data_IF_504347881968
#
_entry.id   IF_504347881968
#
_cell.length_a   1.000
_cell.length_b   1.000
_cell.length_c   1.000
_cell.angle_alpha   90.00
_cell.angle_beta   90.00
_cell.angle_gamma   90.00
#
_symmetry.space_group_name_H-M   'P 1'
#
loop_
_entity.id
_entity.type
_entity.pdbx_description
1 polymer ?
#
# COMPACT_ATOMS: atom_id res chain seq x y z
N UNK A 1 -7.73 -3.53 15.99
CA UNK A 1 -6.59 -2.70 15.48
C UNK A 1 -6.04 -2.58 14.28
N UNK A 2 -5.95 -1.05 14.21
CA UNK A 2 -5.00 -0.89 13.15
C UNK A 2 -4.06 -1.66 12.56
N UNK A 3 -3.66 -1.90 11.24
CA UNK A 3 -2.31 -2.96 10.41
C UNK A 3 -1.24 -1.06 9.85
N UNK A 4 0.00 -1.72 10.42
CA UNK A 4 0.64 -0.69 9.97
C UNK A 4 1.08 0.42 9.85
N UNK A 5 -0.19 0.93 10.31
CA UNK A 5 -0.40 2.31 10.54
C UNK A 5 -1.71 2.90 11.85
N UNK A 6 -1.47 4.00 12.56
CA UNK A 6 -2.14 4.46 13.24
C UNK A 6 -1.84 5.74 13.90
N UNK A 7 -2.36 5.76 14.70
CA UNK A 7 -2.30 7.52 15.51
C UNK A 7 -1.28 7.49 16.38
N UNK A 8 -0.61 6.62 16.66
CA UNK A 8 0.78 6.58 17.23
C UNK A 8 1.96 6.24 16.97
N UNK A 9 1.80 6.19 15.21
CA UNK A 9 2.97 6.17 14.28
C UNK A 9 3.55 7.17 14.66
N UNK A 10 5.26 7.41 13.98
CA UNK A 10 5.48 8.80 13.94
C UNK A 10 6.22 9.28 13.17
N UNK A 11 5.61 9.16 12.00
CA UNK A 11 5.43 9.63 10.63
C UNK A 11 7.20 10.67 10.11
N UNK A 12 7.87 10.19 9.29
CA UNK A 12 8.76 11.46 8.82
C UNK A 12 8.59 11.54 7.02
N UNK A 13 9.15 12.48 6.53
CA UNK A 13 9.30 12.19 5.41
C UNK A 13 10.24 12.06 4.27
N UNK A 14 10.83 11.19 3.20
CA UNK A 14 11.65 11.18 3.17
C UNK A 14 11.41 12.17 1.80
N UNK A 15 12.43 13.25 1.29
CA UNK A 15 12.62 14.22 0.35
C UNK A 15 11.22 15.18 0.54
N UNK A 16 11.01 15.87 2.28
CA UNK A 16 10.09 16.42 2.59
C UNK A 16 9.70 17.98 2.37
N UNK A 17 11.29 18.44 1.87
CA UNK A 17 11.12 19.93 1.29
C UNK A 17 11.36 20.07 -0.63
N UNK A 18 10.85 19.16 -1.24
CA UNK A 18 10.48 18.94 -2.70
C UNK A 18 8.76 19.20 -2.70
N UNK A 19 8.28 19.50 -3.84
CA UNK A 19 6.64 19.52 -4.20
C UNK A 19 6.07 18.67 -4.07
N UNK A 20 5.55 17.65 -4.23
CA UNK A 20 4.98 16.60 -3.73
C UNK A 20 5.00 15.90 -2.47
N UNK A 21 6.51 16.07 -1.90
CA UNK A 21 6.70 15.79 -0.25
C UNK A 21 5.88 16.83 0.60
N UNK A 22 6.13 18.37 -0.08
CA UNK A 22 5.60 19.44 1.00
C UNK A 22 3.87 19.16 0.63
N UNK A 23 3.31 19.05 -0.64
CA UNK A 23 1.95 18.85 -0.90
C UNK A 23 1.21 17.61 -0.04
N UNK A 24 1.63 16.49 -0.15
CA UNK A 24 1.57 15.83 0.64
C UNK A 24 1.35 15.40 2.12
N UNK A 25 2.68 16.29 2.25
CA UNK A 25 2.68 16.07 4.26
C UNK A 25 1.94 16.94 4.44
N UNK A 26 1.67 18.43 3.73
CA UNK A 26 0.75 19.40 4.45
C UNK A 26 -0.90 18.73 4.31
N UNK A 27 -1.15 17.41 3.54
CA UNK A 27 -2.39 16.88 3.72
C UNK A 27 -2.59 15.85 4.62
N UNK A 28 -0.92 15.75 4.98
CA UNK A 28 -1.02 14.21 5.79
C UNK A 28 -1.28 14.96 7.46
N UNK A 29 -0.45 16.02 7.55
CA UNK A 29 -1.30 16.68 8.92
C UNK A 29 -1.96 17.31 8.91
N UNK A 30 -2.79 18.20 7.99
CA UNK A 30 -4.41 18.68 8.07
C UNK A 30 -5.48 17.20 8.71
N UNK A 31 -5.29 16.05 7.97
CA UNK A 31 -5.50 14.80 8.15
C UNK A 31 -5.56 14.41 9.72
N UNK A 32 -4.80 14.81 10.47
CA UNK A 32 -4.48 14.54 11.34
C UNK A 32 -2.95 13.59 11.87
N UNK A 33 -2.46 12.92 10.96
CA UNK A 33 -1.61 12.62 10.61
C UNK A 33 -0.32 12.98 11.66
N UNK A 34 0.45 12.12 12.18
CA UNK A 34 1.38 12.47 13.35
C UNK A 34 2.63 12.76 12.28
N UNK A 35 2.96 13.32 11.43
CA UNK A 35 4.32 14.03 11.03
C UNK A 35 5.23 14.61 11.57
N UNK A 36 5.95 13.93 11.85
CA UNK A 36 6.99 14.51 12.85
C UNK A 36 8.36 14.98 12.87
N UNK A 37 8.68 15.50 11.12
CA UNK A 37 9.73 15.57 10.89
C UNK A 37 9.71 15.09 9.17
N UNK A 38 11.05 15.77 8.29
CA UNK A 38 11.70 14.83 7.38
C UNK A 38 12.82 14.92 6.99
N UNK A 39 13.57 14.38 6.11
CA UNK A 39 14.76 14.55 5.83
C UNK A 39 14.73 15.30 4.28
N UNK A 40 16.01 15.77 3.89
CA UNK A 40 16.18 16.31 2.75
C UNK A 40 17.61 16.97 3.11
N UNK A 41 18.39 15.98 2.30
CA UNK A 41 20.17 16.23 2.83
C UNK A 41 20.27 17.43 2.14
N UNK A 42 20.87 18.18 2.89
CA UNK A 42 21.67 19.60 2.31
C UNK A 42 20.61 20.53 3.11
N UNK A 43 20.19 19.90 4.09
CA UNK A 43 18.67 21.13 4.45
C UNK A 43 18.80 20.87 6.37
N UNK A 44 19.24 20.06 6.47
CA UNK A 44 18.75 19.23 7.93
C UNK A 44 19.47 20.86 9.05
N UNK A 45 18.85 21.05 9.76
CA UNK A 45 18.52 22.17 11.17
C UNK A 45 18.01 22.93 10.52
N UNK A 46 17.10 23.16 9.23
CA UNK A 46 15.73 23.94 9.06
C UNK A 46 14.67 23.60 9.18
N UNK A 47 13.64 24.61 9.67
CA UNK A 47 12.05 23.81 9.10
C UNK A 47 11.42 23.74 8.11
N UNK A 48 10.39 23.17 8.16
CA UNK A 48 9.75 22.91 6.80
C UNK A 48 8.17 22.31 7.51
N UNK A 49 6.57 23.33 7.06
CA UNK A 49 5.73 23.00 7.61
C UNK A 49 5.70 23.04 9.17
N UNK A 50 6.43 23.83 10.02
CA UNK A 50 6.25 23.57 11.20
C UNK A 50 7.14 22.70 12.02
N UNK A 51 7.61 21.75 11.34
CA UNK A 51 8.11 20.51 11.68
C UNK A 51 10.10 20.59 11.17
N UNK A 52 11.13 19.93 12.38
CA UNK A 52 12.38 19.93 11.88
C UNK A 52 12.81 18.94 10.47
N UNK A 53 13.85 19.88 9.95
CA UNK A 53 14.48 19.40 8.80
C UNK A 53 15.96 18.39 9.19
N UNK A 54 15.95 17.30 8.83
CA UNK A 54 17.26 16.44 9.13
C UNK A 54 18.10 16.36 7.66
N UNK A 55 18.97 15.98 8.15
CA UNK A 55 20.09 15.60 6.52
C UNK A 55 19.76 14.02 6.68
N UNK A 56 19.55 13.14 7.51
CA UNK A 56 20.00 11.91 7.40
C UNK A 56 18.74 11.12 8.14
N UNK A 57 18.13 10.02 7.95
CA UNK A 57 17.03 9.22 8.31
C UNK A 57 17.49 9.02 9.84
N UNK A 58 18.72 8.39 10.27
CA UNK A 58 19.33 8.47 11.32
C UNK A 58 18.96 9.50 12.42
N UNK A 59 19.32 10.33 11.78
CA UNK A 59 19.53 11.95 12.93
C UNK A 59 17.85 11.80 13.34
N UNK A 60 17.02 11.67 12.06
CA UNK A 60 15.52 11.90 12.51
C UNK A 60 14.76 10.78 13.46
N UNK A 61 15.44 9.67 13.31
CA UNK A 61 14.94 8.80 14.24
C UNK A 61 15.74 8.82 15.92
N UNK A 62 17.16 9.18 16.14
CA UNK A 62 17.07 9.52 17.08
C UNK A 62 16.53 11.10 17.93
N UNK A 63 16.38 12.10 17.40
CA UNK A 63 15.79 12.97 17.59
C UNK A 63 14.40 13.09 18.05
N UNK A 64 13.72 12.53 17.06
CA UNK A 64 11.78 12.57 17.11
C UNK A 64 11.72 11.03 16.87
N UNK A 65 12.31 10.28 17.31
CA UNK A 65 11.86 9.07 17.48
C UNK A 65 10.68 8.29 16.82
N UNK A 66 11.18 8.78 15.31
CA UNK A 66 10.37 7.87 13.72
C UNK A 66 10.76 6.46 14.13
N UNK A 67 8.98 5.97 13.46
CA UNK A 67 8.88 4.52 13.13
C UNK A 67 8.56 4.60 12.03
N UNK A 68 8.29 5.48 11.12
CA UNK A 68 7.40 5.17 9.81
C UNK A 68 7.92 6.12 9.24
N UNK A 69 8.68 6.18 7.53
CA UNK A 69 8.47 6.62 6.62
C UNK A 69 8.06 6.66 5.31
N UNK A 70 7.38 8.35 4.83
CA UNK A 70 6.84 7.72 3.48
C UNK A 70 7.84 8.81 2.49
N UNK A 71 8.40 7.97 1.58
CA UNK A 71 9.33 8.52 0.54
C UNK A 71 8.55 9.10 -0.71
N UNK A 72 9.36 9.94 -1.41
CA UNK A 72 8.57 11.34 -2.36
C UNK A 72 9.79 11.93 -3.21
N UNK A 73 10.80 10.60 -2.86
CA UNK A 73 12.54 11.05 -3.61
C UNK A 73 12.38 10.49 -5.07
N UNK A 74 12.74 11.21 -5.51
CA UNK A 74 12.94 10.64 -7.52
C UNK A 74 13.69 9.68 -7.80
N UNK A 75 13.03 8.94 -8.83
CA UNK A 75 13.32 7.48 -9.03
C UNK A 75 14.92 6.93 -9.08
N UNK A 76 15.91 7.57 -9.28
CA UNK A 76 17.04 7.51 -9.54
C UNK A 76 18.17 7.61 -7.70
N UNK A 77 16.80 7.88 -6.97
CA UNK A 77 17.59 7.91 -5.55
C UNK A 77 16.38 7.22 -4.30
N UNK A 78 15.02 6.72 -5.06
CA UNK A 78 14.65 6.48 -4.03
C UNK A 78 14.97 5.10 -3.76
N UNK A 79 15.92 4.11 -4.42
CA UNK A 79 16.34 2.51 -3.41
C UNK A 79 17.15 3.24 -2.50
N UNK A 80 18.29 4.42 -2.77
CA UNK A 80 18.65 4.32 -1.66
C UNK A 80 18.80 5.06 0.14
N UNK A 81 17.03 5.56 -0.54
CA UNK A 81 16.23 6.31 0.36
C UNK A 81 15.48 4.79 0.93
N UNK A 82 15.30 3.88 0.33
CA UNK A 82 14.56 2.81 1.21
C UNK A 82 15.60 2.07 1.72
N UNK A 83 16.97 1.78 1.34
CA UNK A 83 17.77 1.14 2.15
C UNK A 83 18.31 2.13 3.67
N UNK A 84 18.61 3.23 3.49
CA UNK A 84 18.68 4.34 4.65
C UNK A 84 17.48 4.14 5.52
N UNK A 85 16.36 4.30 5.13
CA UNK A 85 15.39 3.94 6.70
C UNK A 85 15.59 2.58 6.76
N UNK A 86 15.63 1.61 6.40
CA UNK A 86 15.78 0.16 6.79
C UNK A 86 17.19 -0.08 8.03
N UNK A 87 17.61 0.74 7.15
CA UNK A 87 19.47 0.74 8.23
C UNK A 87 19.67 1.37 9.25
N UNK A 88 18.64 2.69 9.37
CA UNK A 88 17.81 3.85 10.70
C UNK A 88 17.04 2.79 11.59
N UNK A 89 16.66 1.67 11.04
CA UNK A 89 15.69 1.11 11.95
C UNK A 89 14.11 1.08 11.63
N UNK A 90 13.48 2.20 10.63
CA UNK A 90 12.30 2.68 10.56
C UNK A 90 11.66 1.37 10.38
N UNK A 91 10.22 0.77 10.89
CA UNK A 91 9.44 -0.18 10.87
C UNK A 91 8.98 -0.26 9.87
N UNK A 92 8.13 0.89 9.56
CA UNK A 92 7.12 0.55 8.17
C UNK A 92 7.93 1.79 6.98
N UNK A 93 7.95 1.41 5.75
CA UNK A 93 8.60 1.89 4.87
C UNK A 93 7.63 2.37 3.70
N UNK A 94 6.67 3.46 3.46
CA UNK A 94 6.09 3.59 2.33
C UNK A 94 6.81 4.18 1.10
N UNK A 95 6.61 3.64 0.02
CA UNK A 95 7.75 3.96 -1.09
C UNK A 95 6.11 4.70 -2.28
N UNK A 96 5.93 5.99 -2.66
CA UNK A 96 4.80 5.99 -3.48
C UNK A 96 5.66 6.29 -4.83
N UNK A 97 7.05 6.70 -4.99
CA UNK A 97 7.97 7.20 -5.96
C UNK A 97 8.04 5.46 -7.12
N UNK A 98 7.20 6.04 -8.27
CA UNK A 98 6.98 5.47 -9.64
C UNK A 98 8.29 5.30 -10.62
N UNK A 99 8.37 4.43 -11.30
CA UNK A 99 9.53 4.28 -12.28
C UNK A 99 10.91 3.87 -11.40
N UNK A 100 11.16 3.35 -10.30
CA UNK A 100 12.29 2.84 -9.73
C UNK A 100 12.63 1.74 -10.97
N UNK A 101 14.34 2.21 -11.22
CA UNK A 101 14.71 0.83 -12.07
C UNK A 101 14.70 -0.31 -11.54
N UNK A 102 14.34 -1.87 -12.08
CA UNK A 102 14.52 -2.79 -11.76
C UNK A 102 15.32 -2.94 -10.81
N UNK A 103 16.37 -2.85 -11.63
CA UNK A 103 18.02 -3.14 -11.18
C UNK A 103 17.92 -2.97 -9.73
N UNK A 104 17.83 -1.46 -9.36
CA UNK A 104 18.05 -0.65 -8.04
C UNK A 104 16.88 -1.52 -6.99
N UNK A 105 15.82 -1.63 -7.35
CA UNK A 105 14.48 -2.48 -6.37
C UNK A 105 15.46 -3.86 -6.42
N UNK A 106 15.92 -4.75 -6.96
CA UNK A 106 16.60 -6.21 -6.66
C UNK A 106 17.22 -6.14 -5.36
N UNK A 107 18.09 -4.93 -5.43
CA UNK A 107 19.54 -4.65 -3.96
C UNK A 107 18.44 -3.71 -3.55
N UNK A 108 17.58 -2.84 -3.09
CA UNK A 108 16.92 -2.43 -2.37
C UNK A 108 16.14 -3.70 -1.28
N UNK A 109 15.19 -4.56 -2.38
CA UNK A 109 14.48 -5.33 -1.80
C UNK A 109 15.69 -6.91 -0.72
N UNK A 110 16.74 -7.07 -1.50
CA UNK A 110 17.34 -7.68 -1.31
C UNK A 110 18.08 -7.65 0.02
N UNK A 111 18.06 -5.98 0.61
CA UNK A 111 19.12 -5.32 1.65
C UNK A 111 17.81 -5.34 2.63
N UNK A 112 16.56 -4.71 2.37
CA UNK A 112 15.59 -4.90 3.40
C UNK A 112 15.22 -6.07 4.16
N UNK A 113 15.63 -7.44 3.42
CA UNK A 113 15.30 -8.50 3.84
C UNK A 113 16.00 -8.87 4.82
N UNK A 114 17.09 -8.19 5.28
CA UNK A 114 17.98 -8.67 6.04
C UNK A 114 17.87 -7.73 7.36
N UNK A 115 16.68 -6.78 7.31
CA UNK A 115 16.04 -6.05 8.51
C UNK A 115 14.93 -6.28 8.92
N UNK A 116 14.73 -5.12 10.10
CA UNK A 116 13.00 -6.00 10.36
C UNK A 116 12.35 -4.66 10.34
N UNK A 117 12.30 -4.63 9.25
CA UNK A 117 11.20 -3.65 8.36
C UNK A 117 10.14 -3.84 7.62
N UNK A 118 9.11 -3.66 6.95
CA UNK A 118 8.10 -4.03 5.63
C UNK A 118 8.24 -2.65 5.06
N UNK A 119 8.32 -2.92 3.58
CA UNK A 119 8.36 -2.01 2.61
C UNK A 119 6.86 -2.02 2.42
N UNK A 120 6.19 -1.30 1.50
CA UNK A 120 5.06 -0.77 0.81
C UNK A 120 5.29 -0.01 -0.30
N UNK A 121 5.10 -0.65 -1.55
CA UNK A 121 5.38 0.18 -2.50
C UNK A 121 6.84 -0.81 -3.13
N UNK A 122 7.34 -0.04 -4.34
CA UNK A 122 7.24 1.32 -4.58
C UNK A 122 5.94 2.29 -6.09
N UNK A 123 5.62 2.85 -6.43
CA UNK A 123 4.87 2.89 -7.52
C UNK A 123 3.22 2.38 -6.97
N UNK A 124 3.14 3.04 -5.31
CA UNK A 124 1.71 2.79 -4.69
C UNK A 124 0.99 4.18 -3.69
N UNK A 125 -0.25 4.31 -3.77
CA UNK A 125 -0.71 5.35 -3.21
C UNK A 125 -0.44 5.29 -1.71
N UNK A 126 0.18 4.63 -1.41
CA UNK A 126 0.48 4.17 0.17
C UNK A 126 -0.71 3.55 1.25
N UNK A 127 -0.81 4.16 2.75
CA UNK A 127 -1.47 3.18 3.40
C UNK A 127 -2.52 4.22 4.15
N UNK A 128 -3.17 3.71 4.32
CA UNK A 128 -4.35 4.68 5.13
C UNK A 128 -5.22 3.78 5.94
N UNK A 129 -4.98 4.30 7.21
CA UNK A 129 -6.35 3.59 8.69
C UNK A 129 -7.01 5.24 9.11
N UNK A 130 -8.38 5.00 8.89
CA UNK A 130 -9.18 6.17 8.54
C UNK A 130 -9.33 6.81 9.80
N UNK A 131 -9.44 8.08 10.50
CA UNK A 131 -9.79 8.51 11.29
C UNK A 131 -8.30 8.60 12.44
N UNK A 132 -7.31 8.17 11.88
CA UNK A 132 -5.90 8.17 12.72
C UNK A 132 -4.57 8.23 12.18
N UNK A 133 -4.36 7.60 10.79
CA UNK A 133 -3.57 8.09 9.88
C UNK A 133 -3.18 8.52 8.52
N UNK A 134 -3.25 8.75 7.64
CA UNK A 134 -2.93 8.78 6.26
C UNK A 134 -1.47 8.87 5.86
N UNK A 135 -0.91 7.98 5.16
CA UNK A 135 0.68 8.08 5.06
C UNK A 135 0.44 7.57 3.36
N UNK A 136 0.51 8.40 2.11
CA UNK A 136 0.65 8.52 1.18
C UNK A 136 -0.33 9.36 0.54
N UNK A 137 -0.96 9.81 -0.44
CA UNK A 137 -1.42 10.59 -1.41
C UNK A 137 -3.05 10.17 -2.14
N UNK A 138 -3.65 9.18 -1.08
CA UNK A 138 -5.08 8.96 -1.12
C UNK A 138 -6.22 10.20 -0.48
N UNK A 139 -7.30 10.02 -1.47
CA UNK A 139 -8.14 11.36 -0.42
C UNK A 139 -8.59 11.04 0.36
N UNK A 140 -7.95 11.36 1.39
CA UNK A 140 -8.93 11.36 3.16
C UNK A 140 -10.34 11.12 3.61
N UNK A 141 -11.12 11.78 2.59
CA UNK A 141 -12.25 12.08 3.03
C UNK A 141 -13.13 11.11 2.68
N UNK A 142 -12.81 10.29 1.30
CA UNK A 142 -13.17 9.00 0.84
C UNK A 142 -13.13 7.46 1.68
N UNK A 143 -12.79 7.52 2.74
CA UNK A 143 -11.99 6.59 3.64
C UNK A 143 -12.88 6.85 4.96
N UNK A 144 -13.86 6.24 5.33
CA UNK A 144 -14.25 6.24 6.71
C UNK A 144 -13.89 4.80 7.49
N UNK A 145 -13.95 4.87 9.03
CA UNK A 145 -13.53 3.68 9.63
C UNK A 145 -14.86 2.82 9.79
N UNK A 146 -14.54 1.54 9.83
CA UNK A 146 -15.31 0.33 9.80
C UNK A 146 -14.62 -0.95 9.68
N UNK A 147 -15.06 -1.43 9.24
CA UNK A 147 -14.64 -3.28 9.68
C UNK A 147 -14.29 -3.99 8.39
N UNK A 148 -13.80 -3.21 6.81
CA UNK A 148 -13.20 -3.87 5.68
C UNK A 148 -12.11 -3.26 5.65
N UNK A 149 -11.29 -4.30 5.58
CA UNK A 149 -9.41 -4.14 5.21
C UNK A 149 -9.64 -3.95 3.79
N UNK A 150 -8.65 -3.66 2.80
CA UNK A 150 -8.57 -3.33 1.50
C UNK A 150 -6.98 -3.36 0.91
N UNK A 151 -6.41 -4.36 0.11
CA UNK A 151 -5.36 -4.74 -0.28
C UNK A 151 -5.32 -4.09 -1.97
N UNK A 152 -3.99 -3.57 -2.39
CA UNK A 152 -4.75 -3.23 -3.80
C UNK A 152 -3.15 -2.78 -4.81
N UNK A 153 -3.06 -3.11 -6.03
CA UNK A 153 -2.06 -2.64 -6.73
C UNK A 153 -2.44 -2.33 -7.26
N UNK A 154 -3.45 -1.06 -7.00
CA UNK A 154 -4.12 -0.01 -8.26
C UNK A 154 -4.51 0.86 -7.12
N UNK A 155 -3.75 2.33 -6.87
CA UNK A 155 -4.40 3.80 -6.45
C UNK A 155 -6.01 4.08 -6.92
N UNK A 156 -6.26 4.41 -7.76
CA UNK A 156 -7.53 5.03 -7.84
C UNK A 156 -8.84 4.21 -7.85
N UNK A 157 -8.71 2.45 -8.04
CA UNK A 157 -9.52 1.52 -8.48
C UNK A 157 -9.79 1.05 -6.60
N UNK A 158 -8.53 1.26 -5.57
CA UNK A 158 -8.62 1.27 -3.99
C UNK A 158 -9.68 2.47 -3.45
N UNK A 159 -9.45 3.28 -4.44
CA UNK A 159 -10.92 4.50 -3.83
C UNK A 159 -11.98 4.38 -3.95
N UNK A 160 -12.42 3.94 -5.42
CA UNK A 160 -13.47 3.34 -5.55
C UNK A 160 -13.98 2.28 -4.98
N UNK A 161 -13.47 1.65 -4.66
CA UNK A 161 -13.72 0.45 -3.77
C UNK A 161 -14.38 1.11 -2.33
N UNK A 162 -13.27 1.76 -1.88
CA UNK A 162 -13.47 2.55 -0.63
C UNK A 162 -14.35 3.17 -0.54
N UNK A 163 -14.74 4.07 -1.26
CA UNK A 163 -16.23 4.61 -1.49
C UNK A 163 -17.08 3.73 -1.99
N UNK A 164 -17.42 2.45 -2.26
CA UNK A 164 -18.76 1.94 -2.44
C UNK A 164 -19.05 1.38 -1.44
N UNK A 165 -17.83 0.72 -0.62
CA UNK A 165 -17.93 -0.08 0.50
C UNK A 165 -18.81 1.24 1.57
N UNK A 166 -18.22 2.59 1.46
CA UNK A 166 -18.86 3.61 2.21
C UNK A 166 -20.14 4.03 2.32
N UNK A 167 -20.38 3.73 0.81
CA UNK A 167 -22.45 4.02 0.73
C UNK A 167 -23.02 2.83 1.03
N UNK A 168 -22.22 1.75 1.23
CA UNK A 168 -23.31 0.36 1.59
C UNK A 168 -23.51 0.74 3.21
N UNK A 169 -23.18 1.98 4.00
CA UNK A 169 -23.17 1.69 4.99
C UNK A 169 -21.97 1.05 6.14
N UNK A 170 -20.60 0.90 5.43
CA UNK A 170 -20.21 0.41 6.19
C UNK A 170 -18.44 1.05 6.00
N UNK A 171 -17.38 0.69 6.52
CA UNK A 171 -16.17 1.60 6.67
C UNK A 171 -15.08 0.33 6.27
N UNK A 172 -13.44 1.14 6.51
CA UNK A 172 -12.35 0.66 6.22
C UNK A 172 -12.17 0.39 7.50
N UNK A 173 -11.04 -0.53 7.98
CA UNK A 173 -9.82 -0.70 9.01
C UNK A 173 -8.96 -0.23 8.51
N UNK A 174 -8.15 -0.49 7.52
CA UNK A 174 -6.89 -0.04 6.92
C UNK A 174 -7.06 -0.37 5.44
N UNK A 175 -6.26 0.35 4.46
CA UNK A 175 -6.44 0.19 2.91
C UNK A 175 -4.73 0.21 3.02
N UNK A 176 -4.55 -0.67 1.83
CA UNK A 176 -3.19 -0.99 1.75
C UNK A 176 -3.16 -1.13 0.43
N UNK A 177 -2.28 0.18 0.00
CA UNK A 177 -1.82 -0.05 -1.70
C UNK A 177 0.09 -0.03 -1.86
N UNK A 178 0.01 -2.01 -2.34
CA UNK A 178 0.82 -2.42 -2.66
C UNK A 178 1.83 -1.93 -3.43
N UNK A 179 1.17 -1.62 -4.37
CA UNK A 179 1.62 -0.58 -5.71
C UNK A 179 1.87 -1.55 -7.00
N UNK A 180 1.84 -1.47 -8.01
CA UNK A 180 1.95 -1.67 -9.43
C UNK A 180 3.15 -2.20 -10.26
N UNK A 181 4.35 -2.37 -9.27
CA UNK A 181 5.73 -2.68 -9.97
C UNK A 181 5.94 -4.01 -10.17
N UNK A 182 6.66 -4.35 -10.77
CA UNK A 182 7.25 -5.93 -10.74
C UNK A 182 7.73 -6.31 -9.34
N UNK A 183 8.57 -5.38 -8.66
CA UNK A 183 9.18 -5.96 -7.68
C UNK A 183 8.41 -4.84 -6.68
N UNK A 184 8.14 -5.33 -5.83
CA UNK A 184 7.67 -4.32 -4.24
C UNK A 184 7.73 -5.35 -2.94
N UNK A 185 7.73 -4.37 -1.90
CA UNK A 185 8.11 -5.34 -0.95
C UNK A 185 6.76 -5.93 -0.53
N UNK A 186 5.86 -5.88 0.27
CA UNK A 186 5.09 -6.51 0.77
C UNK A 186 3.93 -7.15 -0.19
N UNK A 187 3.61 -8.22 -0.52
CA UNK A 187 3.07 -9.02 -1.34
C UNK A 187 1.22 -8.96 -1.17
N UNK A 188 0.86 -9.26 -1.80
CA UNK A 188 -1.00 -9.65 -1.70
C UNK A 188 -1.21 -10.62 -0.77
N UNK A 189 -0.32 -11.44 -0.80
CA UNK A 189 -0.56 -12.67 0.49
C UNK A 189 0.08 -11.71 1.92
N UNK A 190 0.83 -11.22 1.73
CA UNK A 190 1.43 -10.29 3.23
C UNK A 190 0.96 -9.45 3.54
N UNK A 191 0.21 -8.56 2.86
CA UNK A 191 -1.04 -7.78 3.51
C UNK A 191 -2.78 -8.28 3.79
N UNK A 192 -2.81 -9.16 2.99
CA UNK A 192 -3.93 -9.99 3.32
C UNK A 192 -4.01 -10.90 4.40
N UNK A 193 -2.76 -11.10 5.01
CA UNK A 193 -2.40 -11.95 6.07
C UNK A 193 -2.66 -10.89 7.44
N UNK A 194 -2.04 -9.67 7.69
CA UNK A 194 -1.76 -8.88 8.08
C UNK A 194 -3.94 -8.19 8.58
N UNK A 195 -4.43 -7.93 7.62
CA UNK A 195 -5.54 -7.58 7.65
C UNK A 195 -6.60 -9.25 8.17
N UNK A 196 -6.10 -10.54 8.04
CA UNK A 196 -6.46 -11.26 8.51
C UNK A 196 -6.36 -11.64 9.68
N UNK A 197 -4.93 -11.10 10.08
CA UNK A 197 -4.90 -11.36 11.74
C UNK A 197 -5.52 -9.69 12.35
N UNK A 198 -6.00 -8.75 12.18
CA UNK A 198 -6.74 -7.66 12.65
C UNK A 198 -8.04 -8.01 12.91
N UNK A 199 -8.44 -8.14 14.00
CA UNK A 199 -9.74 -8.37 14.97
C UNK A 199 -10.34 -7.52 14.58
N UNK A 200 -10.30 -6.17 14.29
CA UNK A 200 -11.33 -4.91 14.19
C UNK A 200 -11.77 -5.42 12.67
N UNK A 201 -11.15 -6.10 11.38
CA UNK A 201 -11.06 -6.72 10.11
C UNK A 201 -12.12 -7.86 10.02
N UNK A 202 -13.17 -7.24 9.54
CA UNK A 202 -14.30 -8.47 9.69
C UNK A 202 -14.45 -9.03 7.77
N UNK A 203 -14.26 -8.70 6.42
CA UNK A 203 -13.97 -8.75 5.34
C UNK A 203 -13.12 -7.99 4.88
N UNK A 204 -12.34 -8.64 3.80
CA UNK A 204 -11.28 -8.31 3.12
C UNK A 204 -11.86 -7.82 1.71
N UNK A 205 -11.38 -6.73 1.22
CA UNK A 205 -11.27 -6.47 -0.30
C UNK A 205 -10.37 -6.74 -1.10
N UNK A 206 -10.18 -7.83 -2.28
CA UNK A 206 -8.60 -7.79 -2.83
C UNK A 206 -8.58 -7.53 -4.00
N UNK A 207 -7.66 -6.33 -4.67
CA UNK A 207 -7.79 -5.81 -5.87
C UNK A 207 -6.41 -5.93 -6.25
N UNK A 208 -6.58 -7.18 -7.65
CA UNK A 208 -5.47 -6.96 -8.68
C UNK A 208 -5.92 -7.45 -9.93
N UNK A 209 -4.60 -6.80 -11.17
CA UNK A 209 -4.75 -6.81 -12.29
C UNK A 209 -3.83 -8.00 -13.10
N UNK A 210 -3.86 -8.00 -14.18
CA UNK A 210 -2.74 -8.86 -15.20
C UNK A 210 -1.67 -8.80 -14.52
N UNK A 211 -0.48 -9.23 -14.75
CA UNK A 211 0.68 -9.73 -14.68
C UNK A 211 1.03 -10.26 -13.03
N UNK A 212 2.15 -11.40 -13.19
CA UNK A 212 2.25 -12.12 -12.27
C UNK A 212 1.48 -12.76 -11.38
N UNK A 213 1.86 -13.55 -10.27
CA UNK A 213 0.80 -14.78 -9.60
C UNK A 213 0.68 -14.33 -8.09
N UNK A 214 1.07 -12.91 -7.65
CA UNK A 214 0.31 -12.24 -6.42
C UNK A 214 -1.11 -12.25 -5.80
N UNK A 215 -1.70 -12.66 -6.80
CA UNK A 215 -3.43 -12.73 -6.41
C UNK A 215 -3.58 -14.21 -6.24
N UNK A 216 -3.22 -15.03 -7.31
CA UNK A 216 -3.16 -16.26 -7.19
C UNK A 216 -2.20 -17.26 -5.61
N UNK A 217 -1.37 -16.61 -5.66
CA UNK A 217 -0.64 -17.78 -4.58
C UNK A 217 -1.11 -16.34 -2.66
N UNK A 218 -1.89 -15.14 -3.34
CA UNK A 218 -2.83 -14.70 -2.18
C UNK A 218 -4.30 -15.77 -2.05
N UNK A 219 -4.61 -16.47 -2.90
CA UNK A 219 -5.70 -16.74 -2.79
C UNK A 219 -5.59 -18.38 -2.20
N UNK A 220 -4.54 -19.07 -2.98
CA UNK A 220 -3.81 -20.17 -2.55
C UNK A 220 -3.67 -20.71 -0.82
N UNK A 221 -2.87 -19.55 -0.42
CA UNK A 221 -2.68 -19.12 1.04
C UNK A 221 -4.46 -19.17 2.05
N UNK A 222 -5.22 -18.02 1.31
CA UNK A 222 -6.52 -17.53 1.92
C UNK A 222 -6.93 -19.36 2.08
N UNK A 223 -7.23 -20.12 1.14
CA UNK A 223 -7.85 -21.00 1.36
C UNK A 223 -7.28 -22.18 2.38
N UNK A 224 -6.14 -22.17 2.19
CA UNK A 224 -5.08 -22.75 3.40
C UNK A 224 -4.56 -22.66 4.61
N UNK A 225 -5.27 -21.22 4.86
CA UNK A 225 -5.38 -20.76 6.08
C UNK A 225 -6.98 -20.50 6.74
N UNK A 226 -7.96 -21.37 6.16
CA UNK A 226 -9.17 -21.72 6.21
C UNK A 226 -10.39 -20.83 5.58
N UNK A 227 -10.08 -19.68 4.78
CA UNK A 227 -10.81 -18.66 4.98
C UNK A 227 -11.56 -18.51 5.91
N UNK A 228 -11.18 -18.03 7.02
CA UNK A 228 -11.55 -17.50 8.74
C UNK A 228 -12.21 -15.73 8.15
N UNK A 229 -11.61 -15.03 7.46
CA UNK A 229 -12.93 -14.03 7.01
C UNK A 229 -13.56 -13.97 5.61
N UNK A 230 -14.66 -13.47 4.97
CA UNK A 230 -14.52 -13.56 3.70
C UNK A 230 -13.86 -12.36 2.72
N UNK A 231 -13.20 -12.89 1.53
CA UNK A 231 -12.64 -11.81 0.44
C UNK A 231 -13.35 -11.71 0.06
N UNK A 232 -13.62 -10.76 -0.57
CA UNK A 232 -14.28 -10.02 -2.34
C UNK A 232 -13.09 -9.23 -3.14
N UNK A 233 -12.88 -10.04 -4.38
CA UNK A 233 -12.13 -9.99 -5.33
C UNK A 233 -12.09 -9.61 -6.35
N UNK A 234 -11.47 -8.82 -7.32
CA UNK A 234 -11.52 -8.05 -8.29
C UNK A 234 -10.17 -8.30 -8.79
N UNK A 235 -10.37 -8.45 -10.53
CA UNK A 235 -9.22 -8.81 -11.14
C UNK A 235 -9.10 -7.43 -12.69
N UNK A 236 -8.59 -6.12 -12.51
CA UNK A 236 -8.26 -5.66 -13.66
C UNK A 236 -7.69 -6.34 -14.98
N UNK A 237 -8.12 -5.89 -16.20
CA UNK A 237 -7.32 -6.28 -17.94
C UNK A 237 -8.01 -7.49 -17.86
N UNK A 238 -8.85 -7.61 -17.97
CA UNK A 238 -9.87 -8.74 -19.07
C UNK A 238 -9.62 -8.83 -19.83
N UNK A 239 -9.83 -7.13 -20.53
CA UNK A 239 -9.72 -6.93 -22.31
C UNK A 239 -8.53 -6.40 -22.69
N UNK A 240 -6.78 -6.69 -21.79
CA UNK A 240 -5.77 -6.65 -22.03
C UNK A 240 -5.28 -7.04 -23.07
N UNK A 241 -4.64 -6.51 -23.87
CA UNK A 241 -3.83 -7.18 -25.46
C UNK A 241 -2.89 -7.85 -25.06
N UNK A 242 -2.21 -8.98 -25.24
CA UNK A 242 -0.88 -9.64 -24.65
C UNK A 242 0.34 -9.38 -25.36
N UNK A 243 1.23 -9.13 -24.06
CA UNK A 243 2.31 -8.84 -24.31
C UNK A 243 2.47 -7.16 -24.57
N UNK A 244 1.65 -6.48 -23.88
CA UNK A 244 1.54 -4.99 -23.85
C UNK A 244 2.09 -4.71 -22.33
N UNK A 245 2.36 -3.69 -22.10
CA UNK A 245 2.14 -3.14 -20.39
C UNK A 245 0.98 -1.80 -20.23
N UNK A 246 0.15 -2.46 -19.55
CA UNK A 246 -0.54 -1.46 -19.55
C UNK A 246 -0.91 -0.38 -18.15
N UNK A 247 0.24 0.53 -18.52
CA UNK A 247 0.37 1.59 -17.71
C UNK A 247 1.30 1.37 -16.58
N UNK A 248 0.96 0.62 -15.22
CA UNK A 248 2.07 0.26 -14.62
C UNK A 248 3.12 -0.62 -14.75
N UNK A 249 4.63 -0.70 -14.54
CA UNK A 249 5.33 -1.49 -14.96
C UNK A 249 5.06 -2.96 -15.16
N UNK A 250 4.52 -3.13 -13.86
CA UNK A 250 3.99 -5.24 -13.88
C UNK A 250 2.38 -5.32 -14.20
N UNK A 251 1.89 -4.43 -15.08
CA UNK A 251 0.73 -4.91 -15.41
C UNK A 251 1.38 -5.53 -17.28
N UNK A 252 1.93 -6.51 -16.97
CA UNK A 252 2.32 -7.17 -18.35
C UNK A 252 1.58 -8.53 -18.36
N UNK A 253 1.29 -9.43 -19.46
CA UNK A 253 0.76 -10.75 -18.82
C UNK A 253 1.70 -11.81 -19.82
N UNK A 254 2.51 -11.95 -19.02
CA UNK A 254 3.88 -12.54 -19.59
C UNK A 254 3.80 -14.68 -19.72
N UNK A 255 2.69 -15.26 -18.98
CA UNK A 255 2.37 -16.27 -19.35
C UNK A 255 0.71 -16.67 -19.03
N UNK A 256 -0.24 -17.89 -19.15
CA UNK A 256 -1.19 -18.58 -19.69
C UNK A 256 -1.61 -18.33 -17.98
N UNK A 257 -1.23 -18.20 -16.74
CA UNK A 257 -1.50 -18.23 -15.20
C UNK A 257 -1.41 -16.87 -15.30
N UNK A 258 -1.02 -15.74 -15.93
CA UNK A 258 -0.85 -14.55 -15.59
C UNK A 258 -2.15 -13.23 -15.93
N UNK A 259 -3.12 -14.22 -16.86
CA UNK A 259 -4.14 -13.76 -17.24
C UNK A 259 -5.55 -13.03 -16.24
N UNK A 260 -6.22 -12.07 -16.73
CA UNK A 260 -7.52 -12.13 -16.13
C UNK A 260 -8.55 -13.28 -14.99
N UNK A 261 -8.27 -13.68 -16.26
CA UNK A 261 -9.37 -15.07 -16.20
C UNK A 261 -8.88 -16.12 -15.84
N UNK A 262 -7.73 -16.64 -15.60
CA UNK A 262 -6.89 -17.65 -14.62
C UNK A 262 -6.64 -17.00 -13.43
N UNK A 263 -6.59 -15.80 -13.05
CA UNK A 263 -6.41 -15.52 -11.94
C UNK A 263 -8.05 -15.22 -11.19
N UNK A 264 -9.01 -14.83 -11.70
CA UNK A 264 -10.40 -15.28 -11.35
C UNK A 264 -10.91 -16.54 -10.99
N UNK A 265 -10.56 -17.72 -11.75
CA UNK A 265 -10.80 -19.05 -11.83
C UNK A 265 -9.79 -19.56 -10.51
N UNK A 266 -8.50 -19.21 -10.37
CA UNK A 266 -8.09 -19.48 -9.05
C UNK A 266 -8.77 -18.31 -7.78
N UNK A 267 -8.77 -18.02 -7.85
CA UNK A 267 -9.76 -17.23 -6.64
C UNK A 267 -11.10 -17.67 -6.25
N UNK A 268 -11.73 -18.18 -7.05
CA UNK A 268 -13.38 -18.87 -6.91
C UNK A 268 -12.78 -19.92 -6.55
N UNK A 269 -12.34 -20.97 -7.31
CA UNK A 269 -11.72 -22.16 -6.39
C UNK A 269 -11.61 -22.14 -5.22
N UNK A 270 -10.47 -21.43 -5.05
CA UNK A 270 -10.00 -20.85 -3.54
C UNK A 270 -11.08 -20.31 -2.47
N UNK A 271 -12.28 -19.79 -3.33
CA UNK A 271 -13.74 -19.47 -1.84
C UNK A 271 -13.56 -17.80 -2.51
N UNK A 272 -12.83 -17.57 -2.75
CA UNK A 272 -13.04 -15.79 -2.89
C UNK A 272 -14.36 -15.50 -3.68
N UNK A 273 -15.10 -14.34 -3.14
CA UNK A 273 -16.39 -13.94 -3.70
C UNK A 273 -15.97 -12.59 -4.91
N UNK A 274 -15.80 -13.43 -6.46
CA UNK A 274 -14.83 -12.62 -7.26
C UNK A 274 -16.32 -12.17 -8.08
N UNK A 275 -16.26 -10.83 -8.32
CA UNK A 275 -17.06 -9.69 -8.93
C UNK A 275 -16.09 -9.40 -10.39
N UNK A 276 -17.18 -9.67 -11.25
CA UNK A 276 -16.67 -9.03 -12.67
C UNK A 276 -16.57 -7.76 -12.58
N UNK A 277 -18.12 -7.09 -12.55
CA UNK A 277 -17.48 -5.18 -12.39
C UNK A 277 -16.86 -4.76 -11.28
N UNK A 278 -16.00 -3.31 -11.23
CA UNK A 278 -15.84 -2.89 -10.58
C UNK A 278 -16.74 -2.55 -10.01
N UNK A 279 -17.66 -1.96 -10.08
CA UNK A 279 -18.71 -1.13 -9.67
C UNK A 279 -19.66 -2.46 -8.72
N UNK A 280 -19.35 -3.73 -8.40
CA UNK A 280 -20.20 -4.12 -7.75
C UNK A 280 -19.33 -4.44 -6.38
N UNK A 281 -18.26 -3.92 -6.18
CA UNK A 281 -17.71 -4.71 -5.00
C UNK A 281 -18.19 -4.17 -3.79
N UNK A 282 -18.21 -2.91 -3.47
CA UNK A 282 -19.20 -2.58 -2.02
C UNK A 282 -20.39 -3.67 -1.87
N UNK A 283 -21.37 -3.45 -3.14
CA UNK A 283 -22.64 -4.56 -2.71
C UNK A 283 -22.19 -5.55 -2.03
N UNK A 284 -21.05 -6.46 -3.02
CA UNK A 284 -20.58 -7.65 -2.97
C UNK A 284 -20.36 -7.85 -1.31
N UNK A 285 -19.24 -7.20 -0.54
CA UNK A 285 -19.13 -6.88 0.64
C UNK A 285 -20.50 -6.89 1.44
N UNK A 286 -21.58 -5.93 1.13
CA UNK A 286 -22.35 -5.72 1.87
C UNK A 286 -23.24 -7.02 2.16
N UNK A 287 -23.10 -7.84 1.24
CA UNK A 287 -24.31 -8.95 0.94
C UNK A 287 -23.29 -10.37 2.16
N UNK A 288 -21.97 -10.25 1.34
CA UNK A 288 -21.13 -11.55 2.35
C UNK A 288 -20.89 -11.23 3.81
N UNK A 289 -21.15 -10.29 4.51
CA UNK A 289 -21.35 -9.42 5.68
C UNK A 289 -22.87 -9.48 6.57
N UNK A 290 -23.88 -9.95 5.85
CA UNK A 290 -25.34 -9.63 5.64
C UNK A 290 -25.80 -8.45 6.34
#
# INVERSE_FOLDING_TARGET
MSVLVNKDSKIIVQGFTGSEGTFHASQMIEYGTNVVGGVTPGKGGSTHLDRPVFNTVKDAVEQVGADTTIIFVPPAFAADAIMEAADAGIKVIITITEGIPVADMIKAYAYIKTKNCRLIGPNCPGVITPGEAKVGIMPGFVFKKGNVGIVSKSGTLTYEAADQVVKQGLGITTAIGIGGDPIIGTTTKEAVELLMNDPETHCIVMIGEIGGQLEADAAKWIKADGNRKPVVGFIAGETAPKGRTMGHAGAIVGGADDTAEAKKRIMRESGIHVVDSPAEIGKKVKEVLG
#
